data_IF_685559644963
#
_entry.id   IF_685559644963
#
_cell.length_a   1.000
_cell.length_b   1.000
_cell.length_c   1.000
_cell.angle_alpha   90.00
_cell.angle_beta   90.00
_cell.angle_gamma   90.00
#
_symmetry.space_group_name_H-M   'P 1'
#
loop_
_entity.id
_entity.type
_entity.pdbx_description
1 polymer ?
#
# COMPACT_ATOMS: atom_id res chain seq x y z
N UNK A 1 14.13 16.49 5.49
CA UNK A 1 13.48 15.88 6.34
C UNK A 1 11.27 16.27 5.91
N UNK A 2 10.95 17.11 5.92
CA UNK A 2 9.41 16.89 4.92
C UNK A 2 9.05 16.53 3.92
N UNK A 3 9.84 16.08 2.89
CA UNK A 3 9.99 14.94 1.28
C UNK A 3 9.80 13.71 1.82
N UNK A 4 10.06 13.31 2.73
CA UNK A 4 10.08 11.94 3.25
C UNK A 4 8.97 11.89 4.01
N UNK A 5 8.24 12.25 5.05
CA UNK A 5 6.82 12.03 5.57
C UNK A 5 5.82 12.19 4.76
N UNK A 6 5.86 12.90 3.53
CA UNK A 6 4.68 12.92 2.75
C UNK A 6 4.61 12.12 2.00
N UNK A 7 6.09 11.48 1.68
CA UNK A 7 6.11 10.18 0.52
C UNK A 7 5.41 9.05 1.40
N UNK A 8 5.61 8.77 2.22
CA UNK A 8 5.41 8.13 3.60
C UNK A 8 3.78 7.92 3.61
N UNK A 9 3.05 9.32 3.96
CA UNK A 9 1.56 9.02 3.61
C UNK A 9 1.07 8.72 2.56
N UNK A 10 1.67 9.14 1.22
CA UNK A 10 1.18 9.08 0.10
C UNK A 10 0.74 7.29 -0.34
N UNK A 11 2.13 6.48 0.16
CA UNK A 11 2.25 5.32 0.31
C UNK A 11 0.99 4.35 1.61
N UNK A 12 1.33 5.43 2.31
CA UNK A 12 0.20 4.54 3.79
C UNK A 12 -1.74 4.80 2.74
N UNK A 13 -1.66 5.80 2.80
CA UNK A 13 -2.78 6.57 2.08
C UNK A 13 -3.43 5.43 0.89
N UNK A 14 -2.61 5.45 -0.05
CA UNK A 14 -2.72 4.57 -0.93
C UNK A 14 -2.79 2.75 -0.92
N UNK A 15 -2.36 2.21 0.32
CA UNK A 15 -2.42 0.72 0.30
C UNK A 15 -3.70 1.00 1.71
N UNK A 16 -4.17 1.95 2.42
CA UNK A 16 -5.03 1.69 3.02
C UNK A 16 -6.27 1.79 2.19
N UNK A 17 -6.28 3.01 0.96
CA UNK A 17 -7.16 2.91 0.11
C UNK A 17 -8.04 1.64 -0.64
N UNK A 18 -6.46 0.76 -1.05
CA UNK A 18 -6.20 -0.25 -1.82
C UNK A 18 -7.04 -1.40 -0.51
N UNK A 19 -6.96 -1.41 0.17
CA UNK A 19 -7.71 -2.61 1.36
C UNK A 19 -9.00 -2.11 1.39
N UNK A 20 -9.44 -0.89 2.12
CA UNK A 20 -10.86 -0.39 1.29
C UNK A 20 -11.68 -0.81 0.24
N UNK A 21 -10.95 -0.44 -0.69
CA UNK A 21 -11.74 -1.03 -1.60
C UNK A 21 -11.95 -1.93 -2.28
N UNK A 22 -11.09 -3.33 -1.66
CA UNK A 22 -11.28 -4.76 -1.83
C UNK A 22 -11.58 -5.16 -0.85
N UNK A 23 -11.79 -4.96 0.03
CA UNK A 23 -13.32 -5.38 1.25
C UNK A 23 -14.38 -4.90 0.86
N UNK A 24 -14.77 -3.64 0.35
CA UNK A 24 -16.16 -2.73 0.06
C UNK A 24 -16.23 -3.86 -1.29
N UNK A 25 -15.16 -4.49 -2.24
CA UNK A 25 -16.29 -5.34 -3.18
C UNK A 25 -16.45 -6.77 -2.98
N UNK A 26 -16.16 -6.81 -1.22
CA UNK A 26 -17.11 -8.63 -0.91
C UNK A 26 -18.14 -7.87 -0.03
N UNK A 27 -18.60 -6.58 -0.25
CA UNK A 27 -19.59 -6.02 0.65
C UNK A 27 -19.56 -4.87 1.78
N UNK A 28 -20.24 -3.66 1.99
CA UNK A 28 -19.84 -2.85 2.91
C UNK A 28 -19.87 -3.21 4.68
N UNK A 29 -20.82 -4.44 4.78
CA UNK A 29 -20.95 -5.42 5.94
C UNK A 29 -19.83 -6.02 6.33
N UNK A 30 -19.36 -6.75 5.26
CA UNK A 30 -18.25 -7.61 5.51
C UNK A 30 -16.67 -6.42 5.64
N UNK A 31 -16.80 -5.46 4.95
CA UNK A 31 -15.18 -4.67 5.27
C UNK A 31 -15.48 -3.94 6.79
N UNK A 32 -16.38 -3.73 7.08
CA UNK A 32 -16.70 -3.79 8.40
C UNK A 32 -16.16 -4.31 9.75
N UNK A 33 -17.03 -6.08 9.19
CA UNK A 33 -16.60 -7.25 10.21
C UNK A 33 -15.11 -7.82 9.95
N UNK A 34 -14.51 -7.57 8.55
CA UNK A 34 -13.25 -7.69 8.77
C UNK A 34 -12.31 -6.63 9.62
N UNK A 35 -12.67 -5.45 9.50
CA UNK A 35 -11.70 -4.23 10.52
C UNK A 35 -12.10 -4.49 12.28
N UNK A 36 -13.46 -4.21 12.08
CA UNK A 36 -13.64 -5.11 14.10
C UNK A 36 -13.23 -6.40 14.03
N UNK A 37 -12.65 -7.06 13.31
CA UNK A 37 -11.78 -8.73 14.06
C UNK A 37 -10.46 -8.13 13.71
N UNK A 38 -9.71 -7.16 13.17
CA UNK A 38 -8.59 -6.88 13.28
C UNK A 38 -7.98 -6.44 14.56
N UNK A 39 -9.13 -5.15 14.80
CA UNK A 39 -8.81 -4.09 15.71
C UNK A 39 -9.35 -5.20 17.03
N UNK A 40 -10.52 -5.91 16.97
CA UNK A 40 -10.86 -6.49 18.83
C UNK A 40 -10.38 -7.97 18.86
N UNK A 41 -10.20 -8.88 17.81
CA UNK A 41 -9.63 -10.18 17.98
C UNK A 41 -7.86 -10.00 17.69
N UNK A 42 -6.99 -9.18 16.76
CA UNK A 42 -5.52 -8.98 16.76
C UNK A 42 -5.19 -8.41 17.00
N UNK A 43 -5.70 -7.01 17.29
CA UNK A 43 -4.92 -5.97 18.21
C UNK A 43 -4.67 -4.58 16.94
N UNK A 44 -4.88 -4.96 16.00
CA UNK A 44 -4.62 -4.36 14.50
C UNK A 44 -5.43 -3.13 13.81
N UNK A 45 -5.24 -1.79 14.28
CA UNK A 45 -6.20 -0.99 13.77
C UNK A 45 -5.74 -0.64 12.55
N UNK A 46 -6.30 -0.09 11.78
CA UNK A 46 -6.75 0.00 10.36
C UNK A 46 -5.53 0.67 9.66
N UNK A 47 -5.15 2.22 10.34
CA UNK A 47 -4.10 3.04 10.55
C UNK A 47 -2.57 2.53 10.67
N UNK A 48 -2.64 1.59 10.89
CA UNK A 48 -1.51 0.40 11.91
C UNK A 48 -0.77 -0.50 10.59
N UNK A 49 -2.03 -0.70 10.02
CA UNK A 49 -1.74 -1.59 8.62
C UNK A 49 -0.87 -1.05 8.17
N UNK A 50 -0.44 0.10 7.37
CA UNK A 50 0.13 0.13 6.57
C UNK A 50 1.78 0.03 7.15
N UNK A 51 2.01 -0.29 8.48
CA UNK A 51 3.41 -0.01 9.52
C UNK A 51 3.44 -1.74 9.94
N UNK A 52 2.37 -2.24 9.38
CA UNK A 52 2.73 -3.98 9.85
C UNK A 52 1.50 -4.93 8.82
N UNK A 53 2.07 -5.00 7.56
CA UNK A 53 1.39 -5.31 6.23
C UNK A 53 1.61 -6.53 5.92
N UNK A 54 2.86 -7.40 7.16
CA UNK A 54 2.94 -8.55 7.33
C UNK A 54 2.18 -9.09 8.24
N UNK A 55 1.85 -8.57 8.89
CA UNK A 55 0.69 -8.74 10.30
C UNK A 55 -0.79 -8.74 9.85
N UNK A 56 -0.72 -7.88 9.11
CA UNK A 56 -2.27 -8.04 8.47
C UNK A 56 -2.48 -8.90 7.69
N UNK A 57 -1.37 -9.64 6.52
CA UNK A 57 -1.35 -10.55 5.68
C UNK A 57 -1.95 -11.47 6.40
N UNK A 58 -0.75 -11.96 7.82
CA UNK A 58 -0.80 -13.25 8.47
C UNK A 58 -2.52 -12.99 8.87
N UNK A 59 -2.91 -11.93 9.61
CA UNK A 59 -4.22 -12.38 10.02
C UNK A 59 -5.43 -12.47 9.11
N UNK A 60 -5.02 -12.04 7.76
CA UNK A 60 -6.23 -12.38 6.92
C UNK A 60 -5.93 -13.37 6.60
N UNK A 61 -4.97 -14.73 6.29
CA UNK A 61 -4.93 -16.28 6.09
C UNK A 61 -5.44 -16.41 7.38
N UNK A 62 -5.31 -15.76 8.88
CA UNK A 62 -6.14 -17.12 10.10
C UNK A 62 -7.57 -16.71 9.96
N UNK A 63 -8.38 -15.12 9.56
CA UNK A 63 -9.50 -15.16 9.35
C UNK A 63 -9.88 -15.91 8.07
N UNK A 64 -9.38 -16.16 6.90
CA UNK A 64 -10.34 -16.94 5.60
C UNK A 64 -9.51 -17.70 5.05
N UNK A 65 -8.11 -18.17 5.54
CA UNK A 65 -7.52 -19.53 5.26
C UNK A 65 -7.09 -19.38 3.73
N UNK A 66 -6.98 -20.40 2.66
CA UNK A 66 -6.29 -20.47 1.50
C UNK A 66 -7.56 -19.04 0.47
N UNK A 67 -8.23 -18.69 1.26
CA UNK A 67 -9.08 -17.84 0.37
C UNK A 67 -8.62 -15.99 1.03
N UNK A 68 -7.49 -16.18 1.80
CA UNK A 68 -6.94 -14.90 1.71
C UNK A 68 -5.86 -14.66 0.57
N UNK A 69 -5.73 -15.67 0.01
CA UNK A 69 -4.69 -15.30 -1.23
C UNK A 69 -5.77 -14.57 -2.47
N UNK A 70 -6.56 -14.99 -2.75
CA UNK A 70 -7.47 -14.15 -3.29
C UNK A 70 -8.05 -12.58 -3.18
N UNK A 71 -7.95 -12.45 -1.59
CA UNK A 71 -8.02 -11.19 -1.07
C UNK A 71 -6.69 -10.55 -1.40
N UNK A 72 -5.31 -11.16 -0.74
CA UNK A 72 -4.49 -10.39 -1.01
C UNK A 72 -3.96 -9.87 -2.70
N UNK A 73 -4.41 -10.69 -3.71
CA UNK A 73 -3.99 -10.62 -4.99
C UNK A 73 -5.19 -9.30 -5.63
N UNK A 74 -6.21 -8.72 -5.07
CA UNK A 74 -7.34 -7.95 -5.08
C UNK A 74 -6.49 -6.58 -4.55
N UNK A 75 -5.80 -6.99 -3.47
CA UNK A 75 -5.32 -5.63 -2.97
C UNK A 75 -3.85 -5.14 -3.45
N UNK A 76 -3.37 -6.14 -4.10
CA UNK A 76 -2.13 -5.85 -4.73
C UNK A 76 -2.40 -5.47 -6.42
N UNK A 77 -3.24 -5.35 -6.68
CA UNK A 77 -3.93 -5.47 -7.91
C UNK A 77 -4.27 -3.85 -8.29
N UNK A 78 -5.26 -3.66 -7.22
CA UNK A 78 -5.46 -2.06 -6.47
C UNK A 78 -3.95 -1.07 -6.38
N UNK A 79 -3.93 -1.71 -5.41
CA UNK A 79 -2.59 -0.75 -5.00
C UNK A 79 -1.49 -0.48 -5.81
N UNK A 80 -1.15 -1.73 -6.97
CA UNK A 80 -0.33 -0.93 -7.97
C UNK A 80 -0.99 -0.19 -9.14
N UNK A 81 -2.12 -0.52 -9.54
CA UNK A 81 -3.00 0.13 -10.22
C UNK A 81 -3.03 1.79 -9.95
N UNK A 82 -3.34 2.05 -8.59
CA UNK A 82 -2.98 3.27 -8.25
C UNK A 82 -2.08 3.91 -7.80
N UNK A 83 -0.87 3.34 -7.37
CA UNK A 83 0.26 3.80 -7.73
C UNK A 83 0.98 3.91 -9.24
N UNK A 84 0.57 3.44 -10.43
CA UNK A 84 0.55 3.84 -12.05
C UNK A 84 1.21 2.93 -12.53
N UNK A 85 1.37 1.57 -11.40
CA UNK A 85 2.14 0.51 -12.24
C UNK A 85 0.92 -0.69 -12.46
N UNK A 86 1.71 -1.99 -13.51
CA UNK A 86 0.96 -2.75 -13.72
C UNK A 86 1.26 -4.23 -12.78
N UNK A 87 0.53 -4.90 -12.18
CA UNK A 87 0.92 -6.00 -11.13
C UNK A 87 1.40 -7.23 -12.41
N UNK A 88 2.31 -7.72 -12.04
CA UNK A 88 2.78 -8.61 -12.91
C UNK A 88 3.63 -9.74 -11.45
N UNK A 89 2.76 -11.25 -11.92
CA UNK A 89 2.81 -12.27 -11.12
C UNK A 89 4.01 -12.67 -11.23
N UNK A 90 4.83 -12.68 -10.13
CA UNK A 90 6.33 -13.35 -9.89
C UNK A 90 6.60 -14.72 -8.87
N UNK A 91 7.37 -15.42 -9.61
CA UNK A 91 7.23 -17.05 -9.09
C UNK A 91 8.03 -16.37 -7.29
N UNK A 92 7.65 -17.15 -6.50
CA UNK A 92 8.16 -16.68 -5.43
C UNK A 92 8.21 -15.27 -4.21
N UNK A 93 7.66 -14.88 -4.99
CA UNK A 93 7.11 -13.50 -4.32
C UNK A 93 5.88 -13.62 -3.53
N UNK A 94 6.20 -12.84 -2.11
CA UNK A 94 5.13 -12.87 -0.96
C UNK A 94 4.68 -12.04 -1.18
N UNK A 95 3.61 -11.38 -0.37
CA UNK A 95 2.60 -10.10 -0.48
C UNK A 95 3.68 -9.10 -0.09
N UNK A 96 4.41 -9.76 1.15
CA UNK A 96 5.22 -8.12 1.47
C UNK A 96 6.84 -7.91 -0.23
N UNK A 97 6.90 -8.80 -0.55
CA UNK A 97 7.76 -8.28 -1.71
C UNK A 97 6.82 -7.28 -2.46
N UNK A 98 5.75 -7.43 -3.01
CA UNK A 98 5.24 -6.66 -4.00
C UNK A 98 5.05 -4.84 -3.32
N UNK A 99 4.58 -5.32 -1.77
CA UNK A 99 4.20 -4.33 -1.43
C UNK A 99 5.86 -3.52 -1.25
N UNK A 100 6.73 -4.18 -0.38
CA UNK A 100 8.10 -3.55 -0.78
C UNK A 100 8.34 -2.61 -2.59
N UNK A 101 7.85 -3.25 -3.67
CA UNK A 101 8.30 -2.94 -4.68
C UNK A 101 7.23 -1.62 -5.02
N UNK A 102 6.37 -1.55 -4.56
CA UNK A 102 5.45 -0.31 -4.61
C UNK A 102 5.80 0.69 -3.98
N UNK A 103 6.27 0.64 -2.62
CA UNK A 103 7.13 1.51 -2.08
C UNK A 103 8.53 2.32 -2.64
N UNK A 104 9.23 1.39 -3.22
CA UNK A 104 10.62 1.21 -3.81
C UNK A 104 10.13 2.60 -4.98
N UNK A 105 9.14 1.78 -5.63
CA UNK A 105 9.25 2.60 -6.79
C UNK A 105 7.97 4.45 -6.47
N UNK A 106 7.51 4.11 -5.41
CA UNK A 106 6.66 5.28 -5.30
C UNK A 106 8.24 6.71 -4.27
N UNK A 107 9.07 6.16 -3.36
CA UNK A 107 10.31 6.43 -3.36
C UNK A 107 11.12 7.31 -4.61
N UNK A 108 11.76 6.14 -5.43
CA UNK A 108 12.39 6.95 -6.29
C UNK A 108 11.49 7.78 -7.68
N UNK A 109 10.25 7.84 -7.33
CA UNK A 109 9.39 9.14 -8.09
C UNK A 109 9.65 10.29 -7.22
N UNK A 110 9.78 10.33 -5.85
CA UNK A 110 9.78 11.61 -5.42
C UNK A 110 11.41 11.89 -5.24
N UNK A 111 12.48 11.24 -5.54
CA UNK A 111 13.62 11.72 -5.89
C UNK A 111 13.93 12.54 -7.42
N UNK A 112 13.21 11.65 -8.14
CA UNK A 112 13.23 12.48 -9.77
C UNK A 112 12.79 13.55 -9.24
N UNK A 113 11.01 14.23 -8.79
CA UNK A 113 10.76 15.37 -8.85
C UNK A 113 11.49 16.25 -8.12
N UNK A 114 12.38 15.89 -7.11
CA UNK A 114 13.02 16.52 -6.54
C UNK A 114 14.23 16.83 -6.88
N UNK A 115 15.05 16.50 -7.48
CA UNK A 115 15.83 16.69 -8.39
C UNK A 115 15.70 17.68 -9.89
N UNK A 116 14.88 17.26 -10.29
CA UNK A 116 13.77 18.21 -11.58
C UNK A 116 13.16 19.56 -11.11
N UNK A 117 13.30 19.63 -10.05
CA UNK A 117 12.41 21.24 -9.18
C UNK A 117 13.85 21.95 -8.99
N UNK A 118 14.85 21.45 -8.68
CA UNK A 118 16.43 21.76 -8.21
C UNK A 118 16.92 22.45 -9.63
N UNK A 119 16.61 21.89 -10.19
CA UNK A 119 17.70 21.79 -11.64
C UNK A 119 17.31 23.19 -12.41
N UNK A 120 15.56 23.35 -11.97
CA UNK A 120 14.39 24.09 -12.78
C UNK A 120 14.56 25.80 -12.28
N UNK A 121 14.85 25.76 -11.09
CA UNK A 121 15.14 26.78 -9.46
C UNK A 121 16.58 27.38 -10.30
N UNK A 122 17.68 26.45 -10.37
CA UNK A 122 18.93 27.03 -10.57
C UNK A 122 18.89 27.61 -12.00
N UNK A 123 18.52 27.07 -13.03
CA UNK A 123 18.10 28.03 -14.42
C UNK A 123 17.06 29.22 -14.41
N UNK A 124 16.41 29.26 -13.25
CA UNK A 124 15.94 31.01 -13.49
C UNK A 124 16.54 31.54 -12.42
N UNK A 125 17.65 31.21 -11.57
CA UNK A 125 18.66 31.79 -10.54
C UNK A 125 20.18 32.61 -11.29
N UNK A 126 19.86 32.53 -13.02
CA UNK A 126 21.44 32.39 -13.81
C UNK A 126 20.94 33.14 -14.81
N UNK A 127 19.46 33.54 -15.09
CA UNK A 127 19.00 34.94 -15.69
C UNK A 127 17.90 36.20 -15.40
#
# INVERSE_FOLDING_TARGET
>A
MVGKELQKCKFDCLLVKAIDESLNFLGESAKYSIYFHLEVSFGLKKEEIPKKPDVFAEKLEELFRDGSEYIKRIILKRLFESAGLKLKCKEGYSFIDYINEVREFLDKQAERKVKRGLWNAEEKNEL
#
